data_IF_869792169914
#
_entry.id   IF_869792169914
#
_cell.length_a   1.000
_cell.length_b   1.000
_cell.length_c   1.000
_cell.angle_alpha   90.00
_cell.angle_beta   90.00
_cell.angle_gamma   90.00
#
_symmetry.space_group_name_H-M   'P 1'
#
loop_
_entity.id
_entity.type
_entity.pdbx_description
1 polymer ?
#
# COMPACT_ATOMS: atom_id res chain seq x y z
N UNK A 1 -24.62 -14.32 15.89
CA UNK A 1 -25.29 -13.22 14.69
C UNK A 1 -24.00 -13.75 13.80
N UNK A 2 -24.68 -13.90 12.26
CA UNK A 2 -24.20 -14.64 11.32
C UNK A 2 -22.69 -13.73 10.46
N UNK A 3 -21.55 -13.57 10.54
CA UNK A 3 -20.29 -13.72 9.69
C UNK A 3 -21.01 -13.52 8.27
N UNK A 4 -20.43 -12.75 7.94
CA UNK A 4 -20.61 -12.51 6.59
C UNK A 4 -19.33 -12.43 6.31
N UNK A 5 -18.70 -13.58 5.99
CA UNK A 5 -17.87 -13.79 4.60
C UNK A 5 -17.79 -12.74 3.48
N UNK A 6 -16.96 -11.53 3.93
CA UNK A 6 -17.28 -10.35 2.93
C UNK A 6 -16.62 -11.48 1.45
N UNK A 7 -17.08 -11.59 0.17
CA UNK A 7 -16.15 -11.29 -0.93
C UNK A 7 -15.16 -10.48 -1.36
N UNK A 8 -13.73 -11.06 -1.00
CA UNK A 8 -12.37 -10.01 -1.06
C UNK A 8 -12.14 -10.28 -2.16
N UNK A 9 -13.28 -9.37 -2.88
CA UNK A 9 -11.93 -9.00 -4.41
C UNK A 9 -10.28 -8.78 -4.01
N UNK A 10 -9.76 -9.41 -5.10
CA UNK A 10 -8.32 -9.22 -5.15
C UNK A 10 -8.38 -7.87 -5.92
N UNK A 11 -8.46 -6.16 -4.91
CA UNK A 11 -8.57 -4.98 -5.37
C UNK A 11 -6.61 -4.55 -5.29
N UNK A 12 -6.35 -4.45 -6.45
CA UNK A 12 -4.62 -3.22 -6.45
C UNK A 12 -5.39 -2.19 -6.09
N UNK A 13 -4.49 -1.14 -5.34
CA UNK A 13 -5.05 -0.22 -4.90
C UNK A 13 -3.17 0.86 -4.92
N UNK A 14 -3.36 2.02 -5.16
CA UNK A 14 -2.07 2.73 -5.27
C UNK A 14 -1.83 4.03 -3.73
N UNK A 15 -0.83 4.06 -3.81
CA UNK A 15 -0.78 5.25 -2.81
C UNK A 15 0.68 5.38 -3.54
N UNK A 16 1.04 6.72 -2.75
CA UNK A 16 2.53 7.69 -3.88
C UNK A 16 3.26 7.92 -2.09
N UNK A 17 5.06 7.54 -2.43
CA UNK A 17 5.24 8.17 -1.06
C UNK A 17 6.49 9.16 -1.69
N UNK A 18 6.56 10.52 -0.76
CA UNK A 18 7.21 11.55 -1.63
C UNK A 18 9.20 11.08 -0.83
N UNK A 19 9.67 11.61 -2.03
CA UNK A 19 11.26 11.38 -1.80
C UNK A 19 11.53 12.58 -0.68
N UNK A 20 12.23 12.73 0.39
CA UNK A 20 12.13 13.38 1.04
C UNK A 20 13.57 14.65 0.04
N UNK A 21 14.93 13.61 -0.09
CA UNK A 21 15.80 14.61 -0.94
C UNK A 21 15.48 14.99 -1.87
N UNK A 22 14.83 14.89 -2.79
CA UNK A 22 14.04 14.88 -4.10
C UNK A 22 12.88 15.66 -4.49
N UNK A 23 12.09 15.20 -3.51
CA UNK A 23 10.88 15.91 -3.64
C UNK A 23 9.74 14.93 -4.41
N UNK A 24 10.95 13.95 -4.88
CA UNK A 24 9.64 13.21 -6.03
C UNK A 24 8.91 12.21 -5.86
N UNK A 25 7.50 12.53 -6.16
CA UNK A 25 6.82 11.24 -5.80
C UNK A 25 6.51 9.96 -6.42
N UNK A 26 7.05 9.02 -5.31
CA UNK A 26 7.06 7.76 -6.43
C UNK A 26 5.42 6.59 -6.03
N UNK A 27 5.07 6.87 -6.74
CA UNK A 27 3.84 5.95 -6.87
C UNK A 27 4.26 3.93 -6.43
N UNK A 28 3.25 3.51 -5.44
CA UNK A 28 3.31 2.27 -4.84
C UNK A 28 2.43 1.68 -5.26
N UNK A 29 2.53 0.18 -5.66
CA UNK A 29 0.95 -0.43 -5.86
C UNK A 29 0.58 -1.05 -4.31
N UNK A 30 0.03 -1.49 -4.16
CA UNK A 30 -0.53 -1.89 -2.81
C UNK A 30 -1.97 -3.13 -3.24
N UNK A 31 -1.69 -4.19 -2.66
CA UNK A 31 -2.11 -5.78 -2.96
C UNK A 31 -3.01 -5.67 -1.45
N UNK A 32 -4.75 -5.53 -1.84
CA UNK A 32 -5.56 -6.04 -0.74
C UNK A 32 -5.16 -6.97 -0.08
N UNK A 33 -4.95 -7.52 1.30
CA UNK A 33 -4.98 -8.59 2.01
C UNK A 33 -5.76 -9.39 2.44
N UNK A 34 -6.63 -8.55 3.55
CA UNK A 34 -7.99 -8.58 4.00
C UNK A 34 -8.75 -7.16 4.32
N UNK A 35 -9.70 -8.04 4.89
CA UNK A 35 -11.01 -6.13 5.73
C UNK A 35 -11.58 -7.15 6.66
N UNK A 36 -11.54 -6.08 7.70
CA UNK A 36 -11.90 -6.74 8.76
C UNK A 36 -12.74 -5.51 8.96
N UNK A 37 -14.06 -5.58 9.55
CA UNK A 37 -14.96 -4.67 10.27
C UNK A 37 -15.59 -4.69 11.75
N UNK A 38 -15.58 -4.27 12.55
CA UNK A 38 -16.40 -3.88 13.55
C UNK A 38 -17.17 -2.63 13.64
N UNK A 39 -17.90 -2.74 14.75
CA UNK A 39 -19.17 -1.97 15.20
C UNK A 39 -18.98 -0.42 14.55
N UNK A 40 -17.77 0.27 14.65
CA UNK A 40 -17.49 1.74 14.34
C UNK A 40 -15.99 1.45 13.95
N UNK A 41 -15.33 0.50 12.97
CA UNK A 41 -13.74 0.36 12.58
C UNK A 41 -14.13 -0.26 11.36
N UNK A 42 -13.14 0.03 10.14
CA UNK A 42 -13.20 -0.45 8.95
C UNK A 42 -11.60 -0.37 9.52
N UNK A 43 -10.80 -1.72 8.38
CA UNK A 43 -9.30 -2.16 9.00
C UNK A 43 -9.34 -2.72 7.94
N UNK A 44 -8.50 -2.00 6.61
CA UNK A 44 -8.18 -2.72 5.44
C UNK A 44 -6.40 -3.10 5.65
N UNK A 45 -6.19 -4.47 5.49
CA UNK A 45 -4.91 -4.73 5.23
C UNK A 45 -4.64 -4.49 4.09
N UNK A 46 -3.40 -4.06 3.73
CA UNK A 46 -2.44 -4.32 2.25
C UNK A 46 -1.00 -4.64 2.20
N UNK A 47 -0.49 -5.07 0.93
CA UNK A 47 0.69 -5.20 1.30
C UNK A 47 1.49 -4.19 -0.17
N UNK A 48 2.29 -3.78 0.60
CA UNK A 48 2.84 -2.50 -0.45
C UNK A 48 4.34 -3.16 -1.70
N UNK A 49 4.09 -2.82 -2.78
CA UNK A 49 5.21 -2.96 -3.37
C UNK A 49 6.08 -1.76 -3.23
N UNK A 50 7.23 -2.01 -2.69
CA UNK A 50 8.29 -0.85 -2.82
C UNK A 50 9.75 -0.99 -3.81
N UNK A 51 9.64 -1.79 -4.73
CA UNK A 51 10.63 -1.89 -5.72
C UNK A 51 10.87 -0.85 -6.11
N UNK A 52 10.07 0.06 -6.61
CA UNK A 52 10.34 1.70 -7.53
C UNK A 52 10.93 2.73 -5.85
N UNK A 53 10.59 2.72 -4.59
CA UNK A 53 11.21 3.14 -3.91
C UNK A 53 12.34 3.06 -3.42
N UNK A 54 12.90 1.57 -3.82
CA UNK A 54 14.53 1.14 -3.33
C UNK A 54 15.17 1.28 -4.69
N UNK A 55 14.98 1.26 -5.48
CA UNK A 55 15.40 1.28 -6.61
C UNK A 55 15.40 3.56 -7.12
N UNK A 56 14.46 4.18 -6.30
CA UNK A 56 14.60 5.30 -6.88
C UNK A 56 15.51 5.67 -5.95
N UNK A 57 16.08 4.97 -4.22
CA UNK A 57 16.78 5.62 -3.49
C UNK A 57 18.27 5.45 -3.54
N UNK A 58 18.80 4.24 -4.67
CA UNK A 58 19.51 3.74 -5.03
C UNK A 58 20.19 4.88 -5.93
N UNK A 59 19.28 5.94 -6.83
CA UNK A 59 19.87 7.23 -7.19
C UNK A 59 20.52 8.15 -6.33
N UNK A 60 19.84 8.47 -5.32
CA UNK A 60 21.15 9.27 -4.29
C UNK A 60 22.09 8.37 -3.64
N UNK A 61 22.45 7.19 -3.60
CA UNK A 61 23.41 6.66 -2.88
C UNK A 61 24.63 7.07 -3.91
N UNK A 62 24.19 6.79 -5.33
CA UNK A 62 25.22 7.08 -6.02
C UNK A 62 25.98 8.13 -6.24
N UNK A 63 25.51 9.10 -5.88
CA UNK A 63 26.10 10.50 -5.45
C UNK A 63 27.06 10.37 -4.61
#
# INVERSE_FOLDING_TARGET
MAGLEGAGGAGVGQATIQCPECGTSVPIAMRHLSTTSDTDKLMIVVEPDLTDVWAHHWVHESD
#
